data_IF_114290842184
#
_entry.id   IF_114290842184
#
_cell.length_a   1.000
_cell.length_b   1.000
_cell.length_c   1.000
_cell.angle_alpha   90.00
_cell.angle_beta   90.00
_cell.angle_gamma   90.00
#
_symmetry.space_group_name_H-M   'P 1'
#
loop_
_entity.id
_entity.type
_entity.pdbx_description
1 polymer ?
#
# COMPACT_ATOMS: atom_id res chain seq x y z
N UNK A 1 -91.60 -32.77 31.24
CA UNK A 1 -90.90 -32.39 30.03
C UNK A 1 -89.78 -31.91 30.44
N UNK A 2 -90.24 -30.50 31.48
CA UNK A 2 -89.07 -29.69 31.77
C UNK A 2 -87.73 -30.16 32.52
N UNK A 3 -87.99 -31.41 33.57
CA UNK A 3 -87.00 -31.72 34.18
C UNK A 3 -85.84 -32.14 33.23
N UNK A 4 -86.41 -33.24 32.16
CA UNK A 4 -84.95 -33.87 31.76
C UNK A 4 -84.43 -32.48 30.82
N UNK A 5 -84.92 -31.28 30.26
CA UNK A 5 -83.97 -30.39 29.94
C UNK A 5 -83.28 -29.61 30.79
N UNK A 6 -83.34 -29.37 32.03
CA UNK A 6 -82.56 -28.77 33.62
C UNK A 6 -81.41 -29.89 33.54
N UNK A 7 -81.55 -30.92 33.39
CA UNK A 7 -80.48 -32.14 33.53
C UNK A 7 -79.93 -32.11 32.23
N UNK A 8 -80.27 -32.25 30.85
CA UNK A 8 -79.33 -32.07 29.57
C UNK A 8 -78.24 -30.35 29.98
N UNK A 9 -79.61 -29.80 30.84
CA UNK A 9 -78.39 -28.29 30.77
C UNK A 9 -77.02 -28.29 32.00
N UNK A 10 -77.68 -29.14 33.07
CA UNK A 10 -76.33 -29.09 33.78
C UNK A 10 -75.74 -29.54 33.02
N UNK A 11 -75.34 -30.92 32.43
CA UNK A 11 -74.42 -32.04 31.81
C UNK A 11 -73.91 -31.16 30.70
N UNK A 12 -74.66 -30.00 29.46
CA UNK A 12 -73.81 -29.41 29.05
C UNK A 12 -72.77 -28.29 29.72
N UNK A 13 -73.33 -27.79 30.77
CA UNK A 13 -72.42 -27.04 31.35
C UNK A 13 -71.04 -27.53 31.98
N UNK A 14 -71.24 -28.97 32.53
CA UNK A 14 -69.95 -29.80 32.87
C UNK A 14 -69.33 -29.96 31.52
N UNK A 15 -69.89 -30.62 30.73
CA UNK A 15 -69.14 -30.76 29.55
C UNK A 15 -68.39 -29.24 28.86
N UNK A 16 -68.61 -28.32 28.73
CA UNK A 16 -67.97 -27.26 29.03
C UNK A 16 -66.76 -27.14 29.37
N UNK A 17 -67.06 -26.95 30.54
CA UNK A 17 -66.12 -26.86 31.92
C UNK A 17 -65.04 -27.68 31.62
N UNK A 18 -65.46 -29.30 31.53
CA UNK A 18 -64.27 -30.19 31.41
C UNK A 18 -63.75 -29.94 30.25
N UNK A 19 -64.04 -29.54 29.00
CA UNK A 19 -63.43 -29.42 27.49
C UNK A 19 -62.38 -28.07 27.72
N UNK A 20 -62.88 -27.13 28.53
CA UNK A 20 -62.28 -25.75 28.52
C UNK A 20 -60.62 -26.31 29.47
N UNK A 21 -60.95 -27.31 30.66
CA UNK A 21 -59.90 -27.52 31.49
C UNK A 21 -58.70 -28.59 30.60
N UNK A 22 -59.59 -29.31 29.89
CA UNK A 22 -58.74 -30.05 28.68
C UNK A 22 -58.27 -29.28 28.14
N UNK A 23 -58.56 -28.46 27.31
CA UNK A 23 -57.56 -27.55 26.19
C UNK A 23 -56.57 -26.73 26.80
N UNK A 24 -56.84 -26.31 28.15
CA UNK A 24 -55.49 -25.84 28.69
C UNK A 24 -54.53 -26.45 29.18
N UNK A 25 -54.82 -28.17 29.59
CA UNK A 25 -53.98 -28.98 29.23
C UNK A 25 -53.38 -29.28 28.05
N UNK A 26 -54.17 -29.84 27.36
CA UNK A 26 -53.09 -30.48 25.91
C UNK A 26 -52.63 -29.44 25.48
N UNK A 27 -52.67 -27.82 25.50
CA UNK A 27 -52.35 -26.73 24.95
C UNK A 27 -50.57 -26.54 25.98
N UNK A 28 -50.89 -27.12 26.76
CA UNK A 28 -49.43 -26.76 28.05
C UNK A 28 -48.77 -28.15 27.67
N UNK A 29 -49.48 -29.19 26.96
CA UNK A 29 -48.65 -30.50 26.62
C UNK A 29 -47.90 -30.37 25.00
N UNK A 30 -48.85 -29.99 24.74
CA UNK A 30 -47.95 -29.71 23.22
C UNK A 30 -46.79 -28.55 23.08
N UNK A 31 -47.22 -27.54 23.79
CA UNK A 31 -45.89 -26.35 24.26
C UNK A 31 -45.05 -27.12 25.05
N UNK A 32 -45.26 -28.34 25.43
CA UNK A 32 -43.80 -28.65 26.13
C UNK A 32 -43.03 -29.54 25.29
N UNK A 33 -43.72 -30.58 24.59
CA UNK A 33 -43.42 -31.73 23.59
C UNK A 33 -42.62 -30.51 22.45
N UNK A 34 -43.08 -29.77 21.76
CA UNK A 34 -42.85 -28.80 20.99
C UNK A 34 -41.24 -28.78 21.23
N UNK A 35 -40.89 -27.88 22.84
CA UNK A 35 -39.45 -27.56 23.07
C UNK A 35 -38.95 -28.35 23.82
N UNK A 36 -39.24 -29.74 23.44
CA UNK A 36 -38.40 -30.99 23.94
C UNK A 36 -37.39 -31.70 22.56
N UNK A 37 -38.68 -31.55 21.56
CA UNK A 37 -38.67 -32.32 20.58
C UNK A 37 -37.86 -32.17 19.20
N UNK A 38 -38.74 -30.46 19.03
CA UNK A 38 -38.96 -29.68 18.06
C UNK A 38 -37.57 -28.95 18.28
N UNK A 39 -37.82 -28.07 19.16
CA UNK A 39 -36.69 -26.73 19.23
C UNK A 39 -35.95 -27.34 20.74
N UNK A 40 -34.74 -27.00 20.10
CA UNK A 40 -33.41 -27.30 20.81
C UNK A 40 -32.60 -26.09 20.82
N UNK A 41 -33.39 -25.13 21.55
CA UNK A 41 -32.91 -23.87 21.72
C UNK A 41 -31.48 -23.32 22.16
N UNK A 42 -30.63 -24.73 23.27
CA UNK A 42 -29.68 -24.94 22.89
C UNK A 42 -28.82 -25.01 21.99
N UNK A 43 -28.65 -26.05 21.09
CA UNK A 43 -27.52 -25.94 20.03
C UNK A 43 -28.30 -25.12 19.37
N UNK A 44 -29.82 -24.44 18.73
CA UNK A 44 -29.54 -23.00 17.92
C UNK A 44 -28.85 -21.52 18.24
N UNK A 45 -28.41 -21.95 19.60
CA UNK A 45 -27.64 -20.77 20.85
C UNK A 45 -26.28 -20.96 20.61
N UNK A 46 -26.27 -22.32 20.58
CA UNK A 46 -24.79 -22.64 20.40
C UNK A 46 -23.74 -22.66 19.03
N UNK A 47 -25.00 -23.03 18.10
CA UNK A 47 -24.83 -22.76 16.27
C UNK A 47 -25.19 -21.22 16.30
N UNK A 48 -26.03 -20.20 16.74
CA UNK A 48 -25.25 -18.72 16.43
C UNK A 48 -23.71 -18.14 17.19
N UNK A 49 -23.75 -18.65 18.18
CA UNK A 49 -22.45 -18.40 18.21
C UNK A 49 -21.55 -18.55 17.39
N UNK A 50 -21.26 -19.45 17.33
CA UNK A 50 -20.32 -20.24 15.98
C UNK A 50 -20.10 -19.73 14.99
N UNK A 51 -21.44 -19.06 14.53
CA UNK A 51 -21.66 -18.43 13.08
C UNK A 51 -20.74 -16.93 13.84
N UNK A 52 -21.32 -16.22 14.59
CA UNK A 52 -20.85 -15.01 14.39
C UNK A 52 -19.68 -15.64 14.84
N UNK A 53 -18.48 -16.26 16.10
CA UNK A 53 -17.16 -16.48 15.75
C UNK A 53 -16.77 -16.71 14.35
N UNK A 54 -17.02 -17.02 13.65
CA UNK A 54 -16.37 -17.71 12.65
C UNK A 54 -16.67 -15.90 11.80
N UNK A 55 -17.98 -15.73 11.61
CA UNK A 55 -18.24 -14.31 10.97
C UNK A 55 -17.10 -12.90 11.46
N UNK A 56 -16.44 -13.09 12.83
CA UNK A 56 -15.18 -12.06 13.59
C UNK A 56 -13.80 -12.55 13.11
N UNK A 57 -13.86 -13.78 12.85
CA UNK A 57 -12.66 -14.23 12.36
C UNK A 57 -12.60 -14.18 10.73
N UNK A 58 -13.58 -14.13 9.91
CA UNK A 58 -13.63 -13.62 9.06
C UNK A 58 -13.53 -12.47 8.17
N UNK A 59 -13.66 -11.82 9.00
CA UNK A 59 -13.71 -9.88 9.30
C UNK A 59 -11.96 -9.91 9.71
N UNK A 60 -12.09 -10.11 10.54
CA UNK A 60 -10.06 -9.90 11.02
C UNK A 60 -9.40 -10.13 9.97
N UNK A 61 -9.67 -11.18 9.35
CA UNK A 61 -8.63 -11.90 7.92
C UNK A 61 -8.86 -10.88 6.82
N UNK A 62 -9.93 -10.68 6.66
CA UNK A 62 -10.27 -9.52 5.41
C UNK A 62 -9.78 -8.48 5.46
N UNK A 63 -9.46 -8.17 7.16
CA UNK A 63 -8.98 -6.72 7.33
C UNK A 63 -7.38 -6.63 7.18
N UNK A 64 -6.76 -7.92 7.69
CA UNK A 64 -5.86 -8.53 7.45
C UNK A 64 -4.87 -8.03 6.26
N UNK A 65 -5.41 -8.84 5.10
CA UNK A 65 -4.87 -9.14 3.99
C UNK A 65 -5.03 -7.78 2.92
N UNK A 66 -6.19 -7.05 3.33
CA UNK A 66 -6.08 -5.73 2.70
C UNK A 66 -4.99 -5.01 3.36
N UNK A 67 -4.80 -4.78 4.38
CA UNK A 67 -3.28 -4.30 5.40
C UNK A 67 -2.32 -4.83 5.04
N UNK A 68 -1.80 -6.06 3.80
CA UNK A 68 -0.65 -6.44 3.82
C UNK A 68 -0.70 -6.01 1.90
N UNK A 69 -1.74 -6.07 1.49
CA UNK A 69 -1.75 -5.55 0.15
C UNK A 69 -1.33 -4.13 0.21
N UNK A 70 -1.58 -3.39 1.32
CA UNK A 70 -1.77 -2.04 1.45
C UNK A 70 -0.07 -1.72 1.57
N UNK A 71 0.70 -2.62 2.86
CA UNK A 71 1.90 -1.97 3.08
C UNK A 71 2.65 -2.68 1.41
N UNK A 72 2.19 -3.83 1.22
CA UNK A 72 2.93 -4.06 -0.16
C UNK A 72 3.13 -2.92 -1.23
N UNK A 73 1.72 -2.77 -1.79
CA UNK A 73 1.69 -1.58 -1.99
C UNK A 73 2.74 -0.34 -1.59
N UNK A 74 2.65 -0.14 -0.48
CA UNK A 74 3.44 1.41 -0.15
C UNK A 74 4.51 1.04 -0.16
N UNK A 75 5.10 -0.28 0.31
CA UNK A 75 7.12 0.06 0.00
C UNK A 75 7.65 -0.72 -1.44
N UNK A 76 6.65 -1.02 -2.65
CA UNK A 76 6.86 -0.52 -3.57
C UNK A 76 7.00 0.88 -4.09
N UNK A 77 5.54 1.39 -3.83
CA UNK A 77 6.06 3.08 -4.26
C UNK A 77 7.38 3.73 -3.41
N UNK A 78 7.29 3.21 -2.51
CA UNK A 78 8.59 4.19 -1.57
C UNK A 78 10.08 3.54 -2.03
N UNK A 79 10.30 2.11 -2.69
CA UNK A 79 11.43 1.62 -3.35
C UNK A 79 11.33 2.52 -4.93
N UNK A 80 10.25 2.58 -5.51
CA UNK A 80 10.28 3.90 -6.89
C UNK A 80 10.90 4.66 -6.28
N UNK A 81 10.14 5.61 -5.63
CA UNK A 81 10.22 6.97 -4.52
C UNK A 81 11.90 7.53 -5.09
N UNK A 82 12.41 5.83 -4.23
CA UNK A 82 13.81 6.14 -3.40
C UNK A 82 14.73 6.03 -4.63
N UNK A 83 14.65 5.39 -5.83
CA UNK A 83 15.06 5.12 -7.15
C UNK A 83 15.20 6.48 -7.37
N UNK A 84 14.04 7.18 -8.15
CA UNK A 84 13.89 8.82 -8.15
C UNK A 84 14.62 9.44 -7.85
N UNK A 85 14.42 9.43 -6.68
CA UNK A 85 15.10 10.28 -5.97
C UNK A 85 16.65 9.96 -6.05
N UNK A 86 17.35 9.15 -5.97
CA UNK A 86 18.73 8.88 -5.96
C UNK A 86 18.85 8.97 -7.80
N UNK A 87 17.86 8.90 -8.64
CA UNK A 87 17.99 9.20 -9.85
C UNK A 87 18.61 10.99 -9.79
N UNK A 88 17.83 11.66 -9.38
CA UNK A 88 17.48 12.93 -9.53
C UNK A 88 18.35 13.59 -8.73
N UNK A 89 19.17 13.21 -7.44
CA UNK A 89 20.52 13.30 -6.86
C UNK A 89 21.61 13.31 -8.18
N UNK A 90 21.67 11.79 -8.57
CA UNK A 90 23.29 11.66 -9.19
C UNK A 90 22.45 12.54 -10.35
N UNK A 91 21.91 12.71 -11.11
CA UNK A 91 21.89 13.58 -12.21
C UNK A 91 22.21 15.36 -11.50
N UNK A 92 22.15 16.16 -10.79
CA UNK A 92 22.12 17.20 -10.35
C UNK A 92 22.85 17.11 -9.00
N UNK A 93 23.84 16.14 -8.87
CA UNK A 93 25.01 16.66 -8.16
C UNK A 93 25.90 17.60 -7.94
N UNK A 94 25.90 17.62 -9.17
CA UNK A 94 27.09 19.05 -9.65
C UNK A 94 26.65 20.40 -9.71
N UNK A 95 25.23 20.39 -9.35
CA UNK A 95 24.45 21.86 -8.49
C UNK A 95 25.10 22.23 -7.01
N UNK A 96 25.88 20.92 -6.37
CA UNK A 96 26.04 21.33 -4.82
C UNK A 96 26.73 22.48 -5.30
N UNK A 97 27.04 22.93 -4.11
CA UNK A 97 28.28 24.29 -4.01
C UNK A 97 29.64 23.68 -3.68
N UNK A 98 30.35 24.17 -4.38
CA UNK A 98 31.63 23.81 -4.40
C UNK A 98 32.51 24.75 -3.36
N UNK A 99 33.33 24.67 -2.70
CA UNK A 99 34.41 26.11 -1.85
C UNK A 99 34.86 27.28 -2.63
N UNK A 100 34.54 27.40 -4.00
CA UNK A 100 34.85 28.58 -5.21
C UNK A 100 33.45 28.50 -5.78
N UNK A 101 32.45 28.20 -5.85
CA UNK A 101 31.23 28.52 -6.42
C UNK A 101 29.95 28.00 -5.48
N UNK A 102 29.13 28.79 -5.26
CA UNK A 102 27.94 28.94 -4.74
C UNK A 102 27.29 27.70 -5.67
N UNK A 103 26.18 26.84 -5.10
CA UNK A 103 25.45 26.26 -5.38
C UNK A 103 24.14 26.89 -6.09
N UNK A 104 23.11 26.47 -6.96
CA UNK A 104 22.48 27.20 -7.32
C UNK A 104 20.85 26.86 -6.54
N UNK A 105 21.07 25.51 -5.48
CA UNK A 105 20.12 25.98 -4.43
C UNK A 105 20.32 26.25 -3.19
N UNK A 106 21.49 26.91 -3.23
CA UNK A 106 22.17 27.60 -2.25
C UNK A 106 21.38 28.85 -2.38
N UNK A 107 20.44 29.70 -1.04
CA UNK A 107 20.19 31.05 -1.07
C UNK A 107 21.15 31.78 -0.59
N UNK A 108 20.93 33.16 -1.28
CA UNK A 108 21.52 34.10 -0.87
C UNK A 108 22.12 34.91 0.15
N UNK A 109 21.35 34.57 1.12
CA UNK A 109 21.32 34.89 2.51
C UNK A 109 21.59 34.08 3.51
N UNK A 110 21.79 32.98 3.29
CA UNK A 110 22.34 31.76 4.44
C UNK A 110 23.39 30.86 3.73
N UNK A 111 24.47 30.94 5.63
CA UNK A 111 25.23 30.08 5.25
C UNK A 111 25.22 28.71 5.71
N UNK A 112 24.07 28.00 5.84
CA UNK A 112 23.32 27.24 6.02
C UNK A 112 23.25 26.53 4.84
N UNK A 113 23.12 24.67 4.47
CA UNK A 113 22.32 24.67 2.96
C UNK A 113 20.57 24.16 3.17
N UNK A 114 20.39 24.20 2.36
CA UNK A 114 19.13 23.81 1.98
C UNK A 114 18.64 22.41 2.11
N UNK A 115 17.55 21.87 2.69
CA UNK A 115 17.65 20.52 2.60
C UNK A 115 17.35 19.71 1.23
N UNK A 116 17.46 20.32 0.38
CA UNK A 116 18.02 19.49 -1.25
C UNK A 116 19.39 19.31 -1.10
N UNK A 117 20.11 20.99 -1.04
CA UNK A 117 21.40 20.91 -0.81
C UNK A 117 22.09 19.71 0.20
N UNK A 118 21.49 19.56 1.35
CA UNK A 118 21.83 18.68 2.47
C UNK A 118 21.81 17.22 1.63
N UNK A 119 20.56 16.86 1.21
CA UNK A 119 20.18 15.48 0.41
C UNK A 119 21.35 15.05 -0.34
N UNK A 120 21.67 16.64 -1.48
CA UNK A 120 22.42 16.60 -2.37
C UNK A 120 24.26 16.35 -1.87
N UNK A 121 24.12 16.72 -0.65
CA UNK A 121 25.60 16.37 0.09
C UNK A 121 25.63 15.33 0.52
N UNK A 122 24.55 14.43 0.91
CA UNK A 122 24.56 13.04 1.30
C UNK A 122 25.32 12.24 -0.25
N UNK A 123 25.60 12.35 -1.18
CA UNK A 123 25.39 11.62 -2.51
C UNK A 123 27.02 12.14 -2.18
N UNK A 124 27.81 10.86 -1.91
CA UNK A 124 29.72 10.40 -2.04
C UNK A 124 29.74 10.44 -3.57
N UNK A 125 29.37 11.16 -4.60
CA UNK A 125 29.63 11.30 -5.84
C UNK A 125 31.60 10.86 -6.27
N UNK A 126 32.48 11.53 -5.56
CA UNK A 126 33.51 10.81 -5.99
C UNK A 126 34.08 9.48 -5.42
N UNK A 127 33.44 9.25 -3.96
CA UNK A 127 33.72 7.65 -3.40
C UNK A 127 33.10 6.37 -4.39
N UNK A 128 31.73 6.70 -4.99
CA UNK A 128 30.94 6.06 -5.57
C UNK A 128 31.59 5.38 -7.04
N UNK A 129 32.07 6.70 -7.75
CA UNK A 129 32.83 6.46 -8.99
C UNK A 129 34.45 5.81 -9.12
N UNK A 130 35.27 6.35 -7.30
CA UNK A 130 36.02 5.55 -7.25
C UNK A 130 35.96 3.87 -6.61
N UNK A 131 35.08 3.27 -6.20
CA UNK A 131 34.57 2.12 -5.80
C UNK A 131 33.96 1.25 -7.24
N UNK A 132 33.21 2.37 -7.95
CA UNK A 132 32.72 2.06 -9.73
C UNK A 132 34.29 1.64 -10.49
N UNK A 133 35.09 2.14 -10.51
CA UNK A 133 36.50 1.75 -10.97
C UNK A 133 37.22 0.56 -10.50
N UNK A 134 37.26 0.67 -9.54
CA UNK A 134 38.00 -0.11 -8.33
C UNK A 134 36.99 -1.69 -8.86
N UNK A 135 35.70 -2.00 -8.42
CA UNK A 135 35.09 -3.42 -8.77
C UNK A 135 35.16 -4.03 -10.58
N UNK A 136 35.14 -2.74 -11.32
CA UNK A 136 35.45 -3.29 -12.63
C UNK A 136 36.79 -3.76 -12.72
N UNK A 137 37.92 -3.56 -12.39
CA UNK A 137 38.98 -3.68 -11.99
C UNK A 137 39.75 -5.16 -11.35
N UNK A 138 38.60 -5.64 -10.56
CA UNK A 138 39.18 -6.78 -9.79
C UNK A 138 38.14 -7.82 -10.72
N UNK A 139 39.06 -8.42 -11.76
CA UNK A 139 38.66 -10.10 -12.38
C UNK A 139 38.27 -11.21 -11.78
N UNK A 140 37.59 -11.54 -11.34
CA UNK A 140 37.03 -12.54 -10.60
C UNK A 140 38.00 -13.56 -11.29
N UNK A 141 38.88 -14.81 -10.72
CA UNK A 141 39.37 -15.77 -11.56
C UNK A 141 38.63 -16.97 -11.62
N UNK A 142 37.78 -17.19 -11.00
CA UNK A 142 36.95 -18.25 -11.03
C UNK A 142 35.83 -18.33 -11.59
N UNK A 143 35.75 -17.15 -12.24
CA UNK A 143 34.26 -17.67 -13.15
C UNK A 143 34.32 -16.84 -14.98
N UNK A 144 34.11 -17.95 -15.15
CA UNK A 144 34.11 -17.78 -17.12
C UNK A 144 32.24 -17.56 -17.22
N UNK A 145 32.32 -16.62 -16.12
CA UNK A 145 30.82 -15.70 -16.34
C UNK A 145 31.63 -14.08 -16.74
N UNK A 146 31.50 -13.68 -17.72
CA UNK A 146 31.64 -12.85 -18.15
C UNK A 146 30.80 -11.58 -17.23
N UNK A 147 31.73 -10.94 -16.50
CA UNK A 147 30.61 -10.01 -15.67
C UNK A 147 30.40 -8.83 -16.72
N UNK A 148 29.71 -8.88 -17.28
CA UNK A 148 28.34 -7.54 -17.39
C UNK A 148 27.78 -6.95 -16.41
N UNK A 149 28.82 -5.94 -16.29
CA UNK A 149 27.80 -4.73 -15.55
C UNK A 149 26.69 -5.23 -15.43
N UNK A 150 26.21 -5.37 -13.96
CA UNK A 150 25.10 -5.84 -13.48
C UNK A 150 24.28 -5.53 -14.07
N UNK A 151 23.23 -6.52 -14.62
CA UNK A 151 21.94 -6.46 -15.70
C UNK A 151 20.52 -5.69 -15.34
N UNK A 152 21.09 -4.85 -14.34
CA UNK A 152 19.71 -4.58 -13.53
C UNK A 152 19.17 -2.61 -14.36
N UNK A 153 20.43 -2.71 -14.95
CA UNK A 153 20.47 -0.89 -16.33
C UNK A 153 20.43 -1.55 -17.24
N UNK A 154 20.59 -3.00 -17.78
CA UNK A 154 20.52 -3.33 -19.53
C UNK A 154 19.86 -2.92 -20.10
N UNK A 155 19.21 -2.21 -21.19
CA UNK A 155 18.09 -1.76 -22.24
C UNK A 155 17.82 -1.28 -21.42
N UNK A 156 18.03 -0.48 -20.38
CA UNK A 156 16.96 0.45 -19.68
C UNK A 156 17.48 2.10 -20.13
N UNK A 157 16.06 3.37 -19.86
CA UNK A 157 16.81 4.31 -19.80
C UNK A 157 18.35 4.69 -19.08
N UNK A 158 18.44 4.00 -18.59
CA UNK A 158 19.48 4.49 -17.34
C UNK A 158 21.08 4.38 -18.17
N UNK A 159 21.00 2.77 -19.56
CA UNK A 159 22.45 2.36 -19.92
C UNK A 159 22.57 3.80 -21.19
N UNK A 160 21.36 3.43 -21.66
CA UNK A 160 21.44 5.20 -22.44
C UNK A 160 21.72 6.20 -22.04
N UNK A 161 21.07 6.92 -21.03
CA UNK A 161 21.92 7.84 -20.55
C UNK A 161 23.46 7.86 -20.37
N UNK A 162 24.15 6.94 -19.39
CA UNK A 162 25.39 6.15 -19.31
C UNK A 162 26.10 6.30 -20.46
N UNK A 163 25.94 5.43 -21.51
CA UNK A 163 26.26 6.18 -22.90
C UNK A 163 27.09 7.56 -23.48
N UNK A 164 25.32 8.25 -23.45
CA UNK A 164 25.39 9.60 -23.49
C UNK A 164 26.29 10.64 -22.54
N UNK A 165 26.57 10.26 -21.16
CA UNK A 165 27.23 10.99 -20.61
C UNK A 165 29.06 10.77 -20.80
N UNK A 166 28.89 9.30 -21.13
CA UNK A 166 30.07 8.87 -21.50
C UNK A 166 30.60 9.32 -23.02
N UNK A 167 29.78 9.43 -23.92
CA UNK A 167 30.05 10.32 -25.27
C UNK A 167 30.49 11.90 -25.17
N UNK A 168 29.50 12.17 -24.53
CA UNK A 168 29.75 13.76 -24.05
C UNK A 168 31.14 14.02 -23.32
N UNK A 169 31.83 13.16 -22.65
CA UNK A 169 33.20 12.97 -21.84
C UNK A 169 34.11 13.17 -22.75
N UNK A 170 33.71 12.42 -23.82
CA UNK A 170 34.92 11.48 -24.97
C UNK A 170 35.12 12.89 -25.73
N UNK A 171 33.94 13.47 -26.13
CA UNK A 171 34.06 14.54 -27.05
C UNK A 171 34.56 15.81 -26.52
N UNK A 172 34.72 15.43 -25.19
CA UNK A 172 35.25 17.15 -24.19
C UNK A 172 37.07 16.37 -24.47
N UNK A 173 36.99 15.56 -23.81
CA UNK A 173 38.80 15.24 -24.09
C UNK A 173 39.45 15.11 -25.39
N UNK A 174 38.65 14.72 -26.16
CA UNK A 174 38.83 15.24 -28.02
C UNK A 174 38.49 16.46 -28.59
N UNK A 175 38.29 17.28 -27.53
CA UNK A 175 38.43 18.59 -27.84
C UNK A 175 37.02 19.17 -29.19
N UNK A 176 36.39 18.15 -29.31
CA UNK A 176 35.30 18.18 -30.35
C UNK A 176 33.77 18.80 -29.68
N UNK A 177 33.82 19.59 -29.27
CA UNK A 177 32.71 20.20 -28.39
C UNK A 177 31.47 20.55 -29.37
N UNK A 178 30.63 19.78 -29.06
CA UNK A 178 29.46 20.55 -30.07
C UNK A 178 28.82 22.13 -28.76
N UNK A 179 29.02 22.85 -30.02
CA UNK A 179 28.40 24.44 -28.97
C UNK A 179 27.36 24.68 -29.36
N UNK A 180 26.93 24.13 -28.68
CA UNK A 180 25.27 24.29 -28.16
C UNK A 180 25.37 25.60 -28.55
N UNK A 181 24.95 26.74 -29.43
CA UNK A 181 24.22 27.87 -29.57
C UNK A 181 23.33 28.63 -28.76
N UNK A 182 22.82 28.61 -27.74
CA UNK A 182 22.06 29.07 -27.59
C UNK A 182 21.54 30.18 -28.14
N UNK A 183 19.98 30.08 -28.81
CA UNK A 183 19.88 31.05 -29.17
C UNK A 183 19.26 31.67 -28.74
N UNK A 184 19.90 33.16 -28.93
CA UNK A 184 19.64 34.30 -27.77
C UNK A 184 17.78 35.05 -27.86
N UNK A 185 17.55 35.10 -26.92
CA UNK A 185 15.78 34.97 -27.01
C UNK A 185 16.04 36.69 -27.08
N UNK A 186 15.67 36.76 -27.81
CA UNK A 186 15.59 38.15 -28.90
C UNK A 186 14.08 38.58 -27.64
N UNK A 187 14.48 39.21 -27.09
CA UNK A 187 13.78 40.37 -26.06
C UNK A 187 12.70 40.54 -26.25
N UNK A 188 11.81 39.76 -25.54
CA UNK A 188 10.24 40.28 -25.20
C UNK A 188 9.93 40.95 -24.40
N UNK A 189 10.21 42.10 -24.21
CA UNK A 189 9.55 42.97 -23.37
C UNK A 189 8.37 43.10 -22.96
N UNK A 190 8.82 42.89 -21.38
CA UNK A 190 7.85 42.72 -20.10
C UNK A 190 7.75 43.79 -19.29
N UNK A 191 6.64 44.97 -19.75
CA UNK A 191 6.49 46.74 -19.32
C UNK A 191 5.66 46.20 -17.90
N UNK A 192 6.95 46.03 -16.64
CA UNK A 192 5.77 46.25 -15.27
C UNK A 192 5.59 47.40 -15.41
N UNK A 193 4.33 47.70 -14.56
CA UNK A 193 3.47 49.29 -14.70
C UNK A 193 3.81 48.80 -12.92
N UNK A 194 4.32 50.50 -12.67
CA UNK A 194 4.04 51.22 -10.83
C UNK A 194 2.52 51.33 -11.12
#
# INVERSE_FOLDING_TARGET
MVDRYLVHRVHQMWQDYYNEMATRIQAFWRGYWIRKTVLDIEKMRRWLNEVYTKNEETVKNMKRFKQEEIECVQTIIERESMQWILFILFKLHHLLRTKQRPGVFTRIDSTRFTLIEEMLRCLEYKRYMRDKKTKLKRKCEDCQIDRKPTLILRGTYYERCEKEIHEIRKNLEAGAVPIYRSKSLTNSRWKIKF
#
